data_IF_849179288604
#
_entry.id   IF_849179288604
#
_cell.length_a   1.000
_cell.length_b   1.000
_cell.length_c   1.000
_cell.angle_alpha   90.00
_cell.angle_beta   90.00
_cell.angle_gamma   90.00
#
_symmetry.space_group_name_H-M   'P 1'
#
loop_
_entity.id
_entity.type
_entity.pdbx_description
1 polymer ?
#
# COMPACT_ATOMS: atom_id res chain seq x y z
N UNK A 1 22.07 24.17 30.72
CA UNK A 1 23.24 23.82 30.61
C UNK A 1 23.08 22.17 29.73
N UNK A 2 23.09 22.27 28.46
CA UNK A 2 22.65 21.26 27.50
C UNK A 2 23.86 20.29 27.38
N UNK A 3 23.21 19.09 28.31
CA UNK A 3 23.77 17.68 28.09
C UNK A 3 23.57 17.09 26.87
N UNK A 4 24.86 17.54 25.98
CA UNK A 4 25.27 16.42 25.17
C UNK A 4 26.29 15.30 25.93
N UNK A 5 25.73 14.09 25.01
CA UNK A 5 26.02 12.63 24.55
C UNK A 5 25.21 11.71 25.34
N UNK A 6 25.03 11.00 23.88
CA UNK A 6 24.57 9.87 23.79
C UNK A 6 24.58 9.16 22.31
N UNK A 7 25.71 9.28 22.17
CA UNK A 7 26.20 8.77 20.81
C UNK A 7 27.24 7.52 20.73
N UNK A 8 27.02 6.88 21.67
CA UNK A 8 28.39 5.48 21.88
C UNK A 8 27.54 5.02 22.88
N UNK A 9 26.40 4.25 23.60
CA UNK A 9 26.05 3.46 24.19
C UNK A 9 25.27 2.11 23.31
N UNK A 10 26.15 0.99 23.38
CA UNK A 10 25.99 0.33 22.99
C UNK A 10 24.58 -0.67 24.03
N UNK A 11 23.81 -1.39 23.28
CA UNK A 11 22.50 -1.83 23.91
C UNK A 11 22.85 -2.54 25.57
N UNK A 12 24.04 -3.34 25.29
CA UNK A 12 24.22 -3.66 26.27
C UNK A 12 25.00 -3.07 27.81
N UNK A 13 25.23 -1.72 27.39
CA UNK A 13 25.81 -0.46 28.02
C UNK A 13 24.76 -0.06 29.20
N UNK A 14 23.50 -0.34 28.88
CA UNK A 14 22.78 0.46 29.27
C UNK A 14 22.16 0.07 30.74
N UNK A 15 21.97 0.89 31.63
CA UNK A 15 21.66 0.29 33.14
C UNK A 15 20.42 -0.61 33.27
N UNK A 16 21.02 -1.59 34.24
CA UNK A 16 19.86 -2.12 34.38
C UNK A 16 18.59 -1.99 34.22
N UNK A 17 17.21 -2.37 34.22
CA UNK A 17 15.96 -1.96 34.04
C UNK A 17 15.78 -1.57 35.53
N UNK A 18 14.96 -0.21 35.40
CA UNK A 18 14.08 0.10 36.69
C UNK A 18 13.24 -0.61 37.32
N UNK A 19 12.68 -0.97 38.73
CA UNK A 19 11.19 -1.59 38.64
C UNK A 19 9.74 -0.72 37.84
N UNK A 20 10.57 0.13 38.32
CA UNK A 20 9.38 1.31 37.23
C UNK A 20 9.69 0.90 35.69
N UNK A 21 10.68 0.64 34.73
CA UNK A 21 10.39 0.16 33.51
C UNK A 21 10.73 -1.02 33.30
N UNK A 22 10.97 -2.04 34.18
CA UNK A 22 10.03 -3.48 33.75
C UNK A 22 8.37 -3.64 34.10
N UNK A 23 7.91 -2.82 34.92
CA UNK A 23 6.46 -2.59 35.17
C UNK A 23 6.26 -1.76 34.13
N UNK A 24 6.55 -1.03 33.20
CA UNK A 24 5.97 -0.59 32.28
C UNK A 24 6.16 -1.00 31.13
N UNK A 25 7.41 -1.52 31.05
CA UNK A 25 7.29 -2.91 29.77
C UNK A 25 6.54 -4.04 30.18
N UNK A 26 6.29 -4.55 30.99
CA UNK A 26 5.41 -5.39 31.39
C UNK A 26 3.93 -4.87 30.55
N UNK A 27 3.41 -4.02 30.82
CA UNK A 27 1.90 -3.12 31.06
C UNK A 27 2.28 -3.06 29.07
N UNK A 28 3.58 -2.93 28.40
CA UNK A 28 3.33 -2.20 26.96
C UNK A 28 3.28 -3.56 26.33
N UNK A 29 3.99 -4.94 26.84
CA UNK A 29 3.65 -6.18 26.64
C UNK A 29 1.82 -6.67 26.66
N UNK A 30 1.44 -6.36 27.83
CA UNK A 30 0.02 -6.59 27.88
C UNK A 30 -0.54 -5.88 26.83
N UNK A 31 -1.04 -4.39 26.76
CA UNK A 31 -1.36 -4.08 25.62
C UNK A 31 -1.14 -4.52 24.06
N UNK A 32 0.28 -4.96 23.74
CA UNK A 32 0.43 -5.15 22.27
C UNK A 32 -0.35 -6.81 22.23
N UNK A 33 -0.37 -7.76 23.62
CA UNK A 33 -1.01 -9.17 23.53
C UNK A 33 -2.20 -8.64 23.36
N UNK A 34 -2.76 -7.82 24.22
CA UNK A 34 -4.44 -7.80 23.75
C UNK A 34 -4.75 -7.47 22.50
N UNK A 35 -4.20 -6.19 21.81
CA UNK A 35 -4.13 -5.88 20.48
C UNK A 35 -3.94 -7.00 19.25
N UNK A 36 -3.01 -8.20 19.38
CA UNK A 36 -2.81 -9.06 19.08
C UNK A 36 -4.24 -9.86 19.07
N UNK A 37 -4.52 -10.14 20.47
CA UNK A 37 -5.76 -10.85 20.08
C UNK A 37 -6.87 -9.96 19.80
N UNK A 38 -7.08 -8.74 20.12
CA UNK A 38 -8.35 -8.35 19.68
C UNK A 38 -8.01 -8.44 17.81
N UNK A 39 -7.27 -8.66 16.72
CA UNK A 39 -6.83 -8.56 15.58
C UNK A 39 -6.92 -9.58 14.78
N UNK A 40 -6.54 -10.73 15.94
CA UNK A 40 -6.50 -12.13 15.31
C UNK A 40 -7.47 -12.73 15.85
N UNK A 41 -9.00 -12.30 16.20
CA UNK A 41 -10.08 -12.80 16.88
C UNK A 41 -11.20 -13.14 15.83
N UNK A 42 -11.17 -11.92 15.26
CA UNK A 42 -12.28 -12.14 13.46
C UNK A 42 -11.43 -13.16 12.50
N UNK A 43 -9.88 -12.59 12.97
CA UNK A 43 -9.72 -13.75 11.03
C UNK A 43 -9.29 -15.24 11.85
N UNK A 44 -9.21 -15.72 13.01
CA UNK A 44 -9.55 -16.59 13.62
C UNK A 44 -11.06 -17.66 13.25
N UNK A 45 -12.24 -16.50 13.19
CA UNK A 45 -13.56 -16.84 13.40
C UNK A 45 -14.06 -16.94 11.61
N UNK A 46 -12.88 -16.47 10.63
CA UNK A 46 -13.23 -16.66 9.59
C UNK A 46 -12.51 -18.23 9.05
N UNK A 47 -11.16 -18.45 9.69
CA UNK A 47 -10.81 -19.53 9.54
C UNK A 47 -11.85 -21.13 9.82
N UNK A 48 -12.11 -20.50 11.52
CA UNK A 48 -12.85 -21.50 11.72
C UNK A 48 -14.42 -22.25 11.25
N UNK A 49 -15.01 -20.73 10.74
CA UNK A 49 -16.12 -20.95 10.28
C UNK A 49 -15.98 -21.09 8.33
N UNK A 50 -15.01 -21.57 7.98
CA UNK A 50 -14.57 -21.84 6.67
C UNK A 50 -14.57 -23.52 6.64
N UNK A 51 -14.54 -23.84 7.79
CA UNK A 51 -14.19 -25.54 7.84
C UNK A 51 -15.74 -25.65 8.85
N UNK A 52 -16.61 -25.31 8.91
CA UNK A 52 -17.69 -25.37 9.68
C UNK A 52 -18.64 -25.50 8.34
N UNK A 53 -19.51 -27.16 8.43
CA UNK A 53 -20.27 -27.35 7.24
C UNK A 53 -21.94 -27.24 7.63
N UNK A 54 -22.09 -26.85 9.00
CA UNK A 54 -23.59 -25.91 9.24
C UNK A 54 -23.54 -24.46 8.59
N UNK A 55 -22.42 -24.09 8.75
CA UNK A 55 -22.37 -22.50 8.07
C UNK A 55 -23.09 -22.81 6.43
N UNK A 56 -23.83 -21.80 6.01
CA UNK A 56 -24.51 -20.88 5.19
C UNK A 56 -23.63 -19.60 4.43
N UNK A 57 -25.12 -19.22 3.15
CA UNK A 57 -24.58 -17.64 3.37
C UNK A 57 -24.22 -16.93 4.25
N UNK A 58 -23.91 -16.84 5.07
CA UNK A 58 -23.84 -16.17 6.33
C UNK A 58 -23.05 -17.02 7.61
N UNK A 59 -22.39 -16.23 8.16
CA UNK A 59 -21.36 -16.67 9.50
C UNK A 59 -22.01 -16.45 10.54
N UNK A 60 -22.58 -17.75 11.34
CA UNK A 60 -22.99 -17.72 12.89
C UNK A 60 -22.11 -17.95 13.99
N UNK A 61 -22.14 -17.26 14.37
CA UNK A 61 -20.82 -17.35 15.85
C UNK A 61 -21.63 -18.14 17.14
N UNK A 62 -21.23 -19.54 17.20
CA UNK A 62 -21.74 -19.60 18.40
C UNK A 62 -22.94 -20.71 18.10
N UNK A 63 -22.95 -20.90 17.10
CA UNK A 63 -24.03 -22.27 16.32
C UNK A 63 -23.01 -23.69 16.67
N UNK A 64 -23.85 -24.83 15.74
CA UNK A 64 -23.36 -26.42 16.15
C UNK A 64 -22.37 -26.24 15.26
N UNK A 65 -21.14 -26.82 15.58
CA UNK A 65 -19.80 -27.29 14.40
C UNK A 65 -19.89 -28.60 14.10
N UNK A 66 -19.93 -28.43 12.66
CA UNK A 66 -19.25 -29.88 12.15
C UNK A 66 -17.98 -29.33 11.15
N UNK A 67 -16.82 -29.76 11.55
CA UNK A 67 -15.35 -30.02 10.56
C UNK A 67 -15.94 -30.81 8.98
N UNK A 68 -15.89 -30.31 8.43
CA UNK A 68 -16.01 -30.58 7.21
C UNK A 68 -14.95 -29.56 5.77
N UNK A 69 -14.54 -30.62 4.21
CA UNK A 69 -14.17 -29.56 3.83
C UNK A 69 -15.23 -29.22 2.26
N UNK A 70 -16.51 -29.19 2.92
CA UNK A 70 -17.31 -28.97 1.99
C UNK A 70 -17.35 -27.38 0.76
N UNK A 71 -17.03 -26.59 1.95
CA UNK A 71 -16.79 -24.97 1.18
C UNK A 71 -15.39 -25.41 -0.03
N UNK A 72 -14.24 -25.70 0.75
CA UNK A 72 -13.20 -25.78 -0.20
C UNK A 72 -13.50 -26.43 -1.28
N UNK A 73 -14.42 -27.54 -1.40
CA UNK A 73 -14.57 -28.70 -2.43
C UNK A 73 -15.32 -27.63 -3.74
N UNK A 74 -16.56 -27.48 -2.76
CA UNK A 74 -17.48 -26.11 -3.33
C UNK A 74 -16.78 -24.98 -4.52
N UNK A 75 -15.76 -24.30 -3.45
CA UNK A 75 -14.97 -23.46 -3.95
C UNK A 75 -14.27 -23.47 -4.95
N UNK A 76 -13.15 -24.86 -4.75
CA UNK A 76 -12.03 -25.05 -5.89
C UNK A 76 -12.87 -26.06 -7.36
N UNK A 77 -13.93 -26.74 -7.21
CA UNK A 77 -14.70 -27.44 -8.19
C UNK A 77 -15.96 -27.05 -9.02
N UNK A 78 -16.45 -26.00 -7.92
CA UNK A 78 -17.84 -25.67 -8.52
C UNK A 78 -18.09 -24.00 -8.63
N UNK A 79 -16.82 -23.17 -8.51
CA UNK A 79 -16.50 -21.73 -9.02
C UNK A 79 -15.57 -21.47 -9.75
N UNK A 80 -15.81 -20.20 -10.33
CA UNK A 80 -14.52 -19.71 -11.17
C UNK A 80 -13.47 -19.24 -9.82
N UNK A 81 -13.18 -19.77 -8.72
CA UNK A 81 -12.39 -19.33 -7.90
C UNK A 81 -10.63 -18.78 -8.56
N UNK A 82 -10.22 -19.97 -9.04
CA UNK A 82 -8.83 -19.91 -9.86
C UNK A 82 -8.33 -18.91 -10.74
N UNK A 83 -9.72 -18.76 -11.53
CA UNK A 83 -9.61 -17.47 -12.67
C UNK A 83 -9.68 -16.32 -11.85
N UNK A 84 -10.41 -15.79 -10.69
CA UNK A 84 -10.80 -14.58 -10.11
C UNK A 84 -9.56 -14.25 -9.59
N UNK A 85 -8.78 -15.09 -8.67
CA UNK A 85 -7.87 -15.48 -7.89
C UNK A 85 -6.75 -14.71 -8.75
N UNK A 86 -6.22 -15.41 -10.42
CA UNK A 86 -5.38 -14.94 -11.39
C UNK A 86 -5.64 -13.78 -11.74
N UNK A 87 -7.55 -13.04 -12.16
CA UNK A 87 -7.22 -11.71 -12.29
C UNK A 87 -6.78 -10.82 -11.46
N UNK A 88 -7.49 -10.89 -10.23
CA UNK A 88 -6.92 -10.54 -9.08
C UNK A 88 -5.49 -10.22 -9.11
N UNK A 89 -4.71 -11.17 -9.12
CA UNK A 89 -3.01 -10.91 -9.13
C UNK A 89 -2.56 -9.95 -10.01
N UNK A 90 -2.91 -10.43 -11.63
CA UNK A 90 -2.84 -9.78 -12.68
C UNK A 90 -2.90 -8.84 -12.65
N UNK A 91 -4.08 -8.23 -12.42
CA UNK A 91 -4.74 -6.54 -12.03
C UNK A 91 -3.63 -6.03 -11.43
N UNK A 92 -3.63 -6.83 -9.85
CA UNK A 92 -2.65 -5.54 -8.62
C UNK A 92 -1.18 -5.62 -9.23
N UNK A 93 -0.91 -6.65 -9.74
CA UNK A 93 0.29 -6.33 -10.33
C UNK A 93 1.14 -5.85 -11.13
N UNK A 94 0.16 -5.64 -12.38
CA UNK A 94 0.18 -4.55 -13.58
C UNK A 94 -0.12 -2.81 -13.09
N UNK A 95 -1.24 -3.27 -11.62
CA UNK A 95 -1.44 -1.98 -11.01
C UNK A 95 0.02 -1.57 -10.52
N UNK A 96 0.26 -2.05 -9.81
CA UNK A 96 1.58 -2.16 -8.88
C UNK A 96 2.67 -1.17 -9.43
N UNK A 97 3.31 -1.76 -10.51
CA UNK A 97 3.95 -1.52 -11.28
C UNK A 97 3.83 -0.44 -12.35
N UNK A 98 2.82 -0.49 -12.67
CA UNK A 98 2.29 1.08 -13.39
C UNK A 98 2.45 1.91 -12.05
N UNK A 99 1.59 1.74 -11.37
CA UNK A 99 1.88 3.26 -10.03
C UNK A 99 3.20 3.54 -9.82
N UNK A 100 3.96 2.34 -9.41
CA UNK A 100 5.37 2.70 -9.06
C UNK A 100 5.95 3.41 -10.04
N UNK A 101 6.21 3.08 -11.45
CA UNK A 101 6.79 3.47 -12.21
C UNK A 101 6.20 4.90 -12.85
N UNK A 102 4.88 5.53 -12.85
CA UNK A 102 4.62 6.53 -12.62
C UNK A 102 4.64 7.64 -11.55
N UNK A 103 4.74 7.01 -10.13
CA UNK A 103 4.87 7.77 -9.24
C UNK A 103 6.65 7.79 -8.60
N UNK A 104 7.29 7.18 -9.28
CA UNK A 104 8.76 7.09 -8.87
C UNK A 104 9.40 8.35 -9.78
N UNK A 105 8.79 8.91 -10.93
CA UNK A 105 9.07 9.72 -11.90
C UNK A 105 8.45 11.28 -11.55
N UNK A 106 7.33 11.22 -10.81
CA UNK A 106 6.70 12.43 -10.48
C UNK A 106 6.87 12.79 -8.70
N UNK A 107 6.96 11.67 -8.03
CA UNK A 107 7.71 11.91 -6.65
C UNK A 107 9.28 12.82 -6.99
N UNK A 108 10.19 12.46 -7.69
CA UNK A 108 11.23 12.96 -8.43
C UNK A 108 11.27 14.01 -8.71
N UNK A 109 10.40 14.39 -9.84
CA UNK A 109 9.79 15.57 -10.27
C UNK A 109 9.40 17.16 -9.45
N UNK A 110 8.69 16.33 -8.30
CA UNK A 110 8.05 17.23 -7.22
C UNK A 110 9.35 17.32 -6.17
N UNK A 111 10.00 16.55 -5.78
CA UNK A 111 11.23 16.71 -5.32
C UNK A 111 12.03 17.58 -5.13
N UNK A 112 12.70 17.37 -6.75
CA UNK A 112 14.22 18.16 -7.34
C UNK A 112 13.85 19.02 -8.15
N UNK A 113 12.99 19.38 -9.04
CA UNK A 113 12.59 20.73 -9.96
C UNK A 113 11.77 20.95 -9.17
N UNK A 114 12.01 22.68 -9.47
CA UNK A 114 11.47 23.71 -9.51
C UNK A 114 10.50 24.36 -10.62
N UNK A 115 9.20 24.39 -10.60
CA UNK A 115 8.44 24.43 -11.78
C UNK A 115 7.49 25.83 -11.44
N UNK A 116 6.63 26.41 -11.98
CA UNK A 116 5.92 27.38 -11.41
C UNK A 116 4.37 26.18 -11.34
N UNK A 117 3.62 26.43 -10.21
CA UNK A 117 2.55 25.34 -9.57
C UNK A 117 2.73 24.24 -9.12
N UNK A 118 4.11 24.33 -9.13
CA UNK A 118 4.40 22.65 -8.24
C UNK A 118 3.51 22.85 -6.83
N UNK A 119 3.45 23.27 -5.78
CA UNK A 119 2.86 22.90 -4.81
C UNK A 119 1.20 23.12 -5.41
N UNK A 120 0.79 23.64 -6.02
CA UNK A 120 -0.88 24.04 -5.92
C UNK A 120 -1.41 23.23 -7.04
N UNK A 121 -0.16 22.20 -8.08
CA UNK A 121 -0.58 21.41 -8.76
C UNK A 121 -0.80 20.24 -7.97
N UNK A 122 0.37 19.88 -7.75
CA UNK A 122 0.02 18.82 -5.93
C UNK A 122 -0.94 18.61 -5.31
N UNK A 123 -1.20 19.90 -4.90
CA UNK A 123 -2.49 20.10 -3.69
C UNK A 123 -3.87 19.54 -4.06
N UNK A 124 -3.93 20.42 -5.72
CA UNK A 124 -5.44 19.96 -6.60
C UNK A 124 -5.72 18.99 -6.80
N UNK A 125 -4.67 18.17 -7.28
CA UNK A 125 -4.79 16.74 -7.92
C UNK A 125 -5.35 15.97 -6.50
N UNK A 126 -4.38 15.92 -4.83
CA UNK A 126 -5.00 15.46 -3.90
C UNK A 126 -7.05 15.88 -3.67
N UNK A 127 -6.91 16.78 -3.91
CA UNK A 127 -8.13 17.48 -3.64
C UNK A 127 -9.10 16.57 -4.20
N UNK A 128 -9.17 16.55 -5.54
CA UNK A 128 -9.74 15.49 -6.51
C UNK A 128 -10.24 14.30 -6.11
N UNK A 129 -9.23 13.87 -4.96
CA UNK A 129 -9.03 12.30 -4.77
C UNK A 129 -9.72 12.05 -3.97
N UNK A 130 -10.23 13.03 -2.75
CA UNK A 130 -11.63 13.30 -2.07
C UNK A 130 -13.03 12.63 -2.75
N UNK A 131 -12.96 13.29 -4.27
CA UNK A 131 -13.90 12.83 -4.71
C UNK A 131 -14.94 11.14 -5.06
N UNK A 132 -15.32 10.76 -4.35
CA UNK A 132 -15.70 8.86 -4.17
C UNK A 132 -15.54 8.52 -5.63
N UNK A 133 -14.91 7.09 -5.77
CA UNK A 133 -14.70 6.46 -6.85
C UNK A 133 -15.93 6.05 -7.57
N UNK A 134 -16.59 5.55 -6.71
CA UNK A 134 -17.98 5.13 -6.50
C UNK A 134 -19.27 5.97 -7.59
N UNK A 135 -19.21 7.08 -7.11
CA UNK A 135 -19.92 7.69 -8.00
C UNK A 135 -19.42 8.33 -9.42
N UNK A 136 -18.47 7.51 -9.88
CA UNK A 136 -18.00 7.51 -11.30
C UNK A 136 -18.28 6.29 -12.24
N UNK A 137 -19.00 4.97 -11.25
CA UNK A 137 -18.74 3.61 -11.99
C UNK A 137 -19.23 4.00 -13.72
N UNK A 138 -20.76 4.85 -13.35
CA UNK A 138 -21.43 4.79 -14.97
C UNK A 138 -20.66 5.63 -15.99
N UNK A 139 -19.97 6.93 -15.43
CA UNK A 139 -18.80 7.53 -16.19
C UNK A 139 -17.81 6.60 -16.88
N UNK A 140 -17.33 5.88 -15.73
CA UNK A 140 -16.17 4.83 -16.11
C UNK A 140 -16.61 3.41 -16.95
N UNK A 141 -17.92 2.80 -17.03
CA UNK A 141 -18.39 1.89 -18.20
C UNK A 141 -18.73 2.91 -19.32
N UNK A 142 -19.16 3.77 -19.39
CA UNK A 142 -19.39 4.87 -20.59
C UNK A 142 -17.75 5.16 -21.23
N UNK A 143 -16.83 5.28 -20.39
CA UNK A 143 -15.64 5.93 -21.03
C UNK A 143 -15.33 4.46 -21.70
N UNK A 144 -15.11 3.20 -21.23
CA UNK A 144 -14.57 2.14 -21.31
C UNK A 144 -15.08 1.64 -22.91
N UNK A 145 -16.24 1.69 -23.12
CA UNK A 145 -17.87 1.66 -24.49
C UNK A 145 -16.88 2.13 -25.36
N UNK A 146 -16.80 3.55 -25.02
CA UNK A 146 -16.55 4.50 -26.01
C UNK A 146 -14.65 4.12 -26.47
N UNK A 147 -13.89 3.85 -25.83
CA UNK A 147 -12.56 3.26 -26.16
C UNK A 147 -12.92 1.76 -26.64
N UNK A 148 -13.72 0.78 -26.23
CA UNK A 148 -13.59 -0.65 -26.54
C UNK A 148 -13.93 -0.65 -28.21
N UNK A 149 -14.91 0.89 -28.45
CA UNK A 149 -15.00 1.05 -29.69
C UNK A 149 -13.91 1.15 -30.42
N UNK A 150 -13.07 1.89 -30.30
CA UNK A 150 -11.80 2.34 -31.23
C UNK A 150 -11.04 1.55 -30.86
N UNK A 151 -10.52 0.80 -30.10
CA UNK A 151 -9.41 -0.39 -30.08
C UNK A 151 -10.69 -1.41 -28.47
N UNK A 152 -10.86 -2.44 -30.01
CA UNK A 152 -11.36 -4.18 -29.19
C UNK A 152 -10.91 -4.85 -28.81
N UNK A 153 -9.56 -4.08 -28.73
CA UNK A 153 -8.55 -5.75 -27.93
C UNK A 153 -8.77 -4.63 -26.29
N UNK A 154 -8.73 -3.22 -26.27
CA UNK A 154 -8.60 -2.79 -24.67
C UNK A 154 -9.47 -3.31 -23.74
N UNK A 155 -9.30 -4.25 -22.87
CA UNK A 155 -10.24 -5.47 -22.25
C UNK A 155 -10.60 -4.07 -21.28
N UNK A 156 -11.80 -4.88 -19.97
CA UNK A 156 -12.30 -4.10 -19.31
C UNK A 156 -11.12 -4.33 -17.73
N UNK A 157 -10.51 -5.46 -17.81
CA UNK A 157 -9.47 -5.63 -16.87
C UNK A 157 -8.20 -4.33 -16.99
N UNK A 158 -7.62 -3.72 -18.29
CA UNK A 158 -6.52 -2.85 -18.23
C UNK A 158 -7.19 -1.73 -18.32
N UNK A 159 -8.79 -1.53 -18.53
CA UNK A 159 -8.73 -0.26 -17.80
C UNK A 159 -9.04 -0.45 -16.18
N UNK A 160 -9.58 -1.11 -15.82
CA UNK A 160 -9.25 -1.01 -14.43
C UNK A 160 -8.20 -1.04 -13.66
N UNK A 161 -7.10 -1.32 -14.17
CA UNK A 161 -5.36 -1.19 -13.96
C UNK A 161 -5.31 0.53 -14.04
N UNK A 162 -5.86 0.98 -15.57
CA UNK A 162 -6.02 2.63 -15.18
C UNK A 162 -6.17 3.34 -14.48
N UNK A 163 -7.50 2.63 -13.82
CA UNK A 163 -8.18 3.92 -12.77
C UNK A 163 -7.79 3.37 -11.80
N UNK A 164 -6.92 2.29 -11.15
CA UNK A 164 -6.56 1.87 -10.03
C UNK A 164 -4.97 2.73 -9.62
N UNK A 165 -4.45 2.86 -10.88
CA UNK A 165 -3.11 3.46 -10.93
C UNK A 165 -3.53 4.82 -10.89
N UNK A 166 -3.72 5.60 -11.71
CA UNK A 166 -4.67 6.52 -12.17
C UNK A 166 -4.94 7.06 -10.63
N UNK A 167 -5.74 6.78 -10.20
CA UNK A 167 -6.15 7.01 -8.49
C UNK A 167 -5.41 6.80 -7.53
N UNK A 168 -4.14 6.05 -7.53
CA UNK A 168 -3.10 6.04 -6.37
C UNK A 168 -2.06 7.14 -7.10
N UNK A 169 -1.79 7.50 -7.91
CA UNK A 169 -0.72 8.29 -8.53
C UNK A 169 -0.46 9.68 -7.39
N UNK A 170 -1.24 10.38 -7.24
CA UNK A 170 -1.26 11.76 -5.93
C UNK A 170 -0.71 11.34 -5.06
N UNK A 171 -1.71 10.36 -3.90
CA UNK A 171 -1.65 10.11 -2.89
C UNK A 171 -0.05 9.24 -2.78
N UNK A 172 0.40 8.70 -3.55
CA UNK A 172 1.73 8.33 -3.38
C UNK A 172 2.29 9.14 -3.80
N UNK A 173 2.57 10.12 -5.19
CA UNK A 173 3.43 10.76 -5.49
C UNK A 173 3.96 11.93 -4.36
N UNK A 174 2.56 12.24 -3.37
CA UNK A 174 3.14 12.75 -2.34
C UNK A 174 4.04 12.40 -1.28
N UNK A 175 3.55 10.61 -0.94
CA UNK A 175 4.43 10.14 0.26
C UNK A 175 5.30 9.92 -0.50
N UNK A 176 5.81 9.72 -1.60
CA UNK A 176 7.57 9.28 -1.89
C UNK A 176 8.13 10.62 -2.38
N UNK A 177 7.45 11.76 -2.76
CA UNK A 177 8.01 12.77 -2.19
C UNK A 177 8.56 13.23 -0.93
N UNK A 178 7.73 12.96 0.18
CA UNK A 178 8.35 13.32 1.39
C UNK A 178 9.36 12.50 1.96
N UNK A 179 9.20 11.38 1.15
CA UNK A 179 10.65 10.43 1.74
C UNK A 179 11.74 10.90 0.57
N UNK A 180 11.72 11.24 -0.18
CA UNK A 180 13.33 11.92 -1.34
C UNK A 180 13.06 13.20 -0.95
N UNK A 181 12.59 14.10 0.00
CA UNK A 181 12.91 15.47 0.29
C UNK A 181 13.70 15.05 1.79
N UNK A 182 13.42 14.09 2.40
CA UNK A 182 14.25 13.40 3.66
C UNK A 182 15.80 13.30 3.33
N UNK A 183 16.13 13.13 1.58
CA UNK A 183 17.67 12.63 1.24
C UNK A 183 17.95 14.20 0.85
N UNK A 184 19.27 14.30 1.44
CA UNK A 184 20.08 15.13 1.12
C UNK A 184 20.37 15.71 0.03
N UNK A 185 20.08 16.93 -0.14
CA UNK A 185 20.46 17.63 -1.89
C UNK A 185 22.23 17.74 -2.03
N UNK A 186 22.84 17.07 -0.97
CA UNK A 186 24.52 17.54 -1.72
C UNK A 186 24.75 16.08 -2.08
N UNK A 187 23.85 14.99 -2.28
CA UNK A 187 24.18 13.91 -3.14
C UNK A 187 23.98 13.84 -3.95
N UNK A 188 23.23 14.82 -4.97
CA UNK A 188 22.71 15.17 -5.90
C UNK A 188 23.50 16.26 -6.91
N UNK A 189 24.04 17.18 -5.65
CA UNK A 189 25.39 18.02 -6.28
C UNK A 189 26.92 17.17 -6.09
N UNK A 190 26.93 16.37 -5.55
CA UNK A 190 28.00 15.36 -5.75
C UNK A 190 28.08 14.77 -6.93
N UNK A 191 27.13 14.01 -7.38
CA UNK A 191 26.89 13.04 -8.94
C UNK A 191 27.01 14.45 -9.70
N UNK A 192 26.65 15.43 -9.84
CA UNK A 192 26.49 16.11 -10.80
C UNK A 192 28.22 16.70 -11.08
N UNK A 193 29.15 17.15 -9.69
CA UNK A 193 30.41 17.16 -9.70
C UNK A 193 30.90 15.93 -10.56
N UNK A 194 30.94 14.90 -10.51
CA UNK A 194 31.36 13.80 -10.91
C UNK A 194 30.60 13.36 -12.47
N UNK A 195 29.98 14.89 -13.15
CA UNK A 195 29.51 14.42 -14.34
C UNK A 195 28.10 13.72 -14.19
N UNK A 196 27.31 13.50 -13.67
CA UNK A 196 26.30 12.92 -13.49
C UNK A 196 25.02 13.55 -14.52
N UNK A 197 24.61 12.79 -15.31
CA UNK A 197 23.03 13.94 -15.91
C UNK A 197 21.75 13.71 -14.94
N UNK A 198 20.83 14.67 -15.12
CA UNK A 198 19.52 14.14 -14.25
C UNK A 198 19.14 12.92 -13.87
N UNK A 199 18.88 12.03 -15.34
CA UNK A 199 18.27 10.19 -14.78
C UNK A 199 19.35 9.91 -14.23
N UNK A 200 20.49 10.05 -14.65
CA UNK A 200 21.55 9.32 -13.93
C UNK A 200 21.87 9.70 -12.18
N UNK A 201 21.59 10.56 -12.40
CA UNK A 201 21.05 11.29 -10.62
C UNK A 201 19.97 9.94 -9.73
N UNK A 202 18.79 10.43 -10.73
CA UNK A 202 17.51 9.55 -10.78
C UNK A 202 17.79 8.18 -10.20
N UNK A 203 18.40 7.64 -11.01
CA UNK A 203 18.86 5.94 -11.14
C UNK A 203 19.66 5.52 -10.26
N UNK A 204 20.97 5.76 -9.66
CA UNK A 204 22.17 5.70 -9.37
C UNK A 204 21.92 6.36 -8.07
N UNK A 205 20.94 7.46 -7.44
CA UNK A 205 21.31 8.47 -5.95
C UNK A 205 20.05 7.94 -5.27
N UNK A 206 19.09 8.61 -6.27
CA UNK A 206 17.69 8.53 -5.38
C UNK A 206 16.89 7.23 -5.71
N UNK A 207 16.94 6.01 -6.31
CA UNK A 207 15.84 5.16 -6.66
C UNK A 207 16.81 3.97 -5.96
N UNK A 208 18.26 3.73 -6.04
CA UNK A 208 18.48 2.54 -5.19
C UNK A 208 18.23 2.54 -3.74
#
# INVERSE_FOLDING_TARGET
MKKKKSEGLYLSDRPPLTPVKVVLLAISYVLLLLYVFIVLWPLAQILITSFNGNQEAYIIIGGSYSFTFKHFRYLFQETYFFNWVLNTIVIAVATALLTLFVVSFTGYAYSRYRFKGRKASLMAIMLIQIIPTFAGITAFYTLHSILSAIMPWFSRQMFLVLIYAGGGIASNTFILKGYIDSISHELDDAARIDGCGNFQVYRLIIMP
#
